data_IF_002216250670
#
_entry.id   IF_002216250670
#
_cell.length_a   1.000
_cell.length_b   1.000
_cell.length_c   1.000
_cell.angle_alpha   90.00
_cell.angle_beta   90.00
_cell.angle_gamma   90.00
#
_symmetry.space_group_name_H-M   'P 1'
#
loop_
_entity.id
_entity.type
_entity.pdbx_description
1 polymer ?
#
# COMPACT_ATOMS: atom_id res chain seq x y z
N UNK A 1 -18.06 11.76 14.14
CA UNK A 1 -19.10 11.85 14.31
C UNK A 1 -19.93 11.20 13.50
N UNK A 2 -21.17 10.51 13.65
CA UNK A 2 -22.02 9.76 12.79
C UNK A 2 -23.46 10.34 12.56
N UNK A 3 -23.67 10.56 11.17
CA UNK A 3 -24.96 11.08 10.83
C UNK A 3 -26.33 10.34 10.44
N UNK A 4 -27.29 10.57 10.67
CA UNK A 4 -28.60 9.50 10.59
C UNK A 4 -29.07 9.86 9.36
N UNK A 5 -28.84 11.23 8.32
CA UNK A 5 -28.70 11.58 7.16
C UNK A 5 -28.42 12.83 6.50
N UNK A 6 -28.37 13.31 5.45
CA UNK A 6 -27.30 13.96 4.67
C UNK A 6 -27.04 15.52 5.35
N UNK A 7 -28.05 15.85 6.00
CA UNK A 7 -27.66 17.41 6.60
C UNK A 7 -26.33 17.39 8.27
N UNK A 8 -26.43 15.69 8.53
CA UNK A 8 -25.51 15.98 9.96
C UNK A 8 -26.35 16.72 10.91
N UNK A 9 -27.59 17.35 10.99
CA UNK A 9 -28.00 18.19 12.18
C UNK A 9 -27.87 17.62 14.03
N UNK A 10 -28.09 16.09 13.36
CA UNK A 10 -28.11 15.56 14.97
C UNK A 10 -27.00 14.19 14.80
N UNK A 11 -25.68 14.55 15.91
CA UNK A 11 -25.06 13.87 16.15
C UNK A 11 -24.98 12.69 16.67
N UNK A 12 -24.61 11.41 16.26
CA UNK A 12 -25.16 10.30 17.77
C UNK A 12 -23.41 9.55 17.25
N UNK A 13 -23.37 9.21 18.74
CA UNK A 13 -22.37 8.02 19.20
C UNK A 13 -22.07 6.20 18.75
N UNK A 14 -23.88 6.14 18.42
CA UNK A 14 -23.71 4.94 17.69
C UNK A 14 -24.81 4.95 16.79
N UNK A 15 -24.65 4.68 15.66
CA UNK A 15 -25.67 4.83 14.59
C UNK A 15 -26.15 3.28 14.14
N UNK A 16 -26.96 2.70 16.00
CA UNK A 16 -28.22 1.37 15.43
C UNK A 16 -29.20 1.34 14.67
N UNK A 17 -28.86 1.75 13.68
CA UNK A 17 -30.34 2.00 12.66
C UNK A 17 -30.79 0.45 12.32
N UNK A 18 -32.35 0.72 12.29
CA UNK A 18 -32.39 -0.57 11.54
C UNK A 18 -32.69 -0.43 10.22
N UNK A 19 -32.26 -1.62 9.13
CA UNK A 19 -32.15 -1.35 7.72
C UNK A 19 -33.15 -2.52 8.05
N UNK A 20 -34.32 -2.09 6.87
CA UNK A 20 -35.82 -3.31 6.71
C UNK A 20 -36.59 -3.02 7.61
N UNK A 21 -36.98 -2.00 8.29
CA UNK A 21 -37.88 -1.02 8.44
C UNK A 21 -38.55 -0.04 8.16
N UNK A 22 -39.90 0.25 8.56
CA UNK A 22 -40.47 1.72 8.01
C UNK A 22 -41.11 1.80 9.14
N UNK A 23 -41.29 3.39 9.63
CA UNK A 23 -42.57 3.37 10.68
C UNK A 23 -43.57 3.85 9.56
N UNK A 24 -44.90 3.64 10.24
CA UNK A 24 -46.21 3.64 9.28
C UNK A 24 -47.17 3.98 10.38
N UNK A 25 -47.52 5.30 10.35
CA UNK A 25 -48.61 5.69 11.68
C UNK A 25 -47.85 5.57 13.35
N UNK A 26 -46.64 5.76 13.65
CA UNK A 26 -46.00 5.12 14.32
C UNK A 26 -45.84 3.83 15.11
N UNK A 27 -46.15 3.09 14.06
CA UNK A 27 -45.53 1.07 14.20
C UNK A 27 -44.48 0.88 13.08
N UNK A 28 -43.37 0.34 13.79
CA UNK A 28 -42.23 0.13 12.71
C UNK A 28 -42.73 -1.23 12.03
N UNK A 29 -42.53 -1.47 11.09
CA UNK A 29 -42.96 -2.32 9.82
C UNK A 29 -42.13 -2.65 9.11
N UNK A 30 -42.19 -4.06 8.75
CA UNK A 30 -40.97 -4.47 7.53
C UNK A 30 -40.66 -4.09 6.04
N UNK A 31 -40.02 -3.95 5.43
CA UNK A 31 -39.77 -3.25 4.30
C UNK A 31 -39.03 -4.57 3.83
N UNK A 32 -40.29 -4.27 2.32
CA UNK A 32 -40.19 -5.33 1.48
C UNK A 32 -39.18 -5.22 0.52
N UNK A 33 -38.22 -6.50 1.12
CA UNK A 33 -36.91 -7.03 -0.31
C UNK A 33 -37.31 -7.73 -1.30
N UNK A 34 -37.64 -7.65 -2.42
CA UNK A 34 -38.24 -8.35 -4.00
C UNK A 34 -36.33 -8.64 -4.47
N UNK A 35 -36.63 -10.15 -5.02
CA UNK A 35 -35.74 -10.54 -5.53
C UNK A 35 -35.35 -10.33 -7.23
N UNK A 36 -34.08 -10.02 -7.31
CA UNK A 36 -33.58 -9.27 -8.71
C UNK A 36 -33.07 -10.07 -9.38
N UNK A 37 -32.96 -10.32 -10.92
CA UNK A 37 -32.50 -10.80 -12.10
C UNK A 37 -31.05 -10.63 -11.99
N UNK A 38 -30.35 -9.30 -11.72
CA UNK A 38 -29.40 -8.93 -12.23
C UNK A 38 -28.39 -8.23 -10.97
N UNK A 39 -27.03 -7.63 -11.89
CA UNK A 39 -26.64 -6.81 -10.52
C UNK A 39 -26.70 -5.75 -10.41
N UNK A 40 -27.38 -5.55 -11.67
CA UNK A 40 -27.67 -3.42 -12.16
C UNK A 40 -29.33 -3.10 -11.58
N UNK A 41 -30.25 -4.08 -10.73
CA UNK A 41 -31.45 -4.09 -11.03
C UNK A 41 -31.54 -2.95 -9.38
N UNK A 42 -30.82 -3.46 -8.59
CA UNK A 42 -31.07 -2.84 -7.38
C UNK A 42 -30.76 -1.67 -7.36
N UNK A 43 -29.89 -0.92 -7.94
CA UNK A 43 -29.58 0.55 -8.47
C UNK A 43 -31.25 1.46 -8.65
N UNK A 44 -31.98 0.47 -9.12
CA UNK A 44 -33.54 1.65 -9.17
C UNK A 44 -34.23 1.63 -8.07
N UNK A 45 -33.66 1.08 -6.72
CA UNK A 45 -34.18 1.17 -5.65
C UNK A 45 -33.96 2.29 -4.59
N UNK A 46 -34.42 2.79 -4.00
CA UNK A 46 -33.82 3.60 -3.16
C UNK A 46 -32.96 3.17 -1.82
N UNK A 47 -31.80 4.13 -1.85
CA UNK A 47 -30.60 3.42 -1.31
C UNK A 47 -31.17 3.58 0.10
N UNK A 48 -30.47 2.79 1.12
CA UNK A 48 -30.40 3.63 2.65
C UNK A 48 -29.07 4.21 2.51
N UNK A 49 -29.21 5.53 2.72
CA UNK A 49 -28.60 6.67 2.89
C UNK A 49 -27.74 7.20 4.14
N UNK A 50 -26.42 6.97 4.46
CA UNK A 50 -26.31 7.65 6.07
C UNK A 50 -25.01 8.62 5.27
N UNK A 51 -24.51 9.31 6.56
CA UNK A 51 -23.52 10.20 6.42
C UNK A 51 -22.29 9.59 7.45
N UNK A 52 -20.86 9.61 7.10
CA UNK A 52 -19.70 9.87 8.04
C UNK A 52 -19.11 10.62 8.02
N UNK A 53 -19.24 11.27 9.03
CA UNK A 53 -18.43 12.81 9.17
C UNK A 53 -17.18 12.78 10.34
N UNK A 54 -15.76 12.93 9.41
CA UNK A 54 -14.44 12.75 10.39
C UNK A 54 -14.66 14.84 11.24
N UNK A 55 -14.38 14.77 12.39
CA UNK A 55 -15.16 15.70 12.96
C UNK A 55 -14.09 16.04 13.87
N UNK A 56 -12.59 15.48 13.51
CA UNK A 56 -11.25 15.31 14.37
C UNK A 56 -10.47 16.29 13.37
N UNK A 57 -8.83 16.30 13.75
CA UNK A 57 -8.14 16.97 13.41
C UNK A 57 -7.23 16.60 12.62
N UNK A 58 -7.45 14.65 12.64
CA UNK A 58 -6.54 14.02 11.81
C UNK A 58 -7.78 13.29 10.82
N UNK A 59 -7.04 12.94 9.74
CA UNK A 59 -7.41 11.67 9.25
C UNK A 59 -8.02 10.57 9.97
N UNK A 60 -8.75 9.76 9.38
CA UNK A 60 -9.26 8.54 9.93
C UNK A 60 -9.56 7.03 9.31
N UNK A 61 -9.37 6.36 8.79
CA UNK A 61 -9.60 4.68 8.84
C UNK A 61 -11.02 4.51 8.94
N UNK A 62 -12.42 3.79 8.18
CA UNK A 62 -13.11 4.15 8.46
C UNK A 62 -13.40 2.09 8.26
N UNK A 63 -14.34 1.43 9.00
CA UNK A 63 -14.95 0.36 8.95
C UNK A 63 -16.59 0.51 9.14
N UNK A 64 -16.89 -0.01 7.74
CA UNK A 64 -18.46 -0.04 7.98
C UNK A 64 -18.98 -1.41 8.23
N UNK A 65 -19.75 -2.06 9.06
CA UNK A 65 -20.09 -2.81 9.44
C UNK A 65 -21.72 -3.06 9.25
N UNK A 66 -22.42 -4.31 8.76
CA UNK A 66 -23.80 -4.40 8.80
C UNK A 66 -24.09 -6.17 9.77
N UNK A 67 -24.76 -5.65 10.45
CA UNK A 67 -24.86 -6.98 11.61
C UNK A 67 -26.42 -6.87 11.92
N UNK A 68 -27.40 -8.00 11.73
CA UNK A 68 -28.64 -8.35 11.81
C UNK A 68 -28.96 -8.05 13.21
N UNK A 69 -30.23 -7.52 13.61
CA UNK A 69 -30.56 -7.15 15.00
C UNK A 69 -31.22 -8.41 15.43
N UNK A 70 -30.31 -9.03 16.57
CA UNK A 70 -30.64 -10.63 17.31
C UNK A 70 -32.09 -9.82 18.16
N UNK A 71 -32.34 -8.64 18.29
CA UNK A 71 -33.25 -8.54 19.46
C UNK A 71 -35.01 -8.32 18.55
N UNK A 72 -34.53 -7.80 17.63
CA UNK A 72 -36.08 -7.54 17.02
C UNK A 72 -36.96 -8.57 16.75
N UNK A 73 -38.08 -8.92 17.13
CA UNK A 73 -39.06 -9.36 16.84
C UNK A 73 -40.35 -8.81 16.00
N UNK A 74 -40.79 -9.06 15.18
CA UNK A 74 -42.12 -8.34 14.08
C UNK A 74 -42.84 -8.88 14.78
N UNK A 75 -44.12 -7.30 14.94
CA UNK A 75 -45.24 -7.71 15.77
C UNK A 75 -46.84 -7.62 14.88
N UNK A 76 -47.88 -7.58 14.97
CA UNK A 76 -48.91 -7.14 14.68
C UNK A 76 -49.23 -8.43 13.61
N UNK A 77 -49.29 -8.16 11.86
CA UNK A 77 -49.87 -9.15 11.14
C UNK A 77 -48.71 -9.74 10.65
N UNK A 78 -47.21 -9.45 10.86
CA UNK A 78 -45.72 -9.85 10.09
C UNK A 78 -45.40 -10.70 12.08
N UNK A 79 -45.89 -11.26 13.05
CA UNK A 79 -45.53 -12.19 13.87
C UNK A 79 -45.31 -13.29 13.75
N UNK A 80 -46.02 -13.71 13.00
CA UNK A 80 -45.44 -15.46 12.59
C UNK A 80 -44.16 -15.26 11.18
N UNK A 81 -43.57 -14.08 10.67
CA UNK A 81 -42.51 -14.03 9.91
C UNK A 81 -41.33 -14.56 10.52
N UNK A 82 -40.22 -15.20 9.92
CA UNK A 82 -39.14 -15.83 10.35
C UNK A 82 -37.68 -15.02 9.73
N UNK A 83 -36.99 -15.04 10.51
CA UNK A 83 -35.38 -14.67 10.43
C UNK A 83 -35.05 -14.82 8.81
N UNK A 84 -35.10 -14.01 7.84
CA UNK A 84 -34.56 -14.47 6.52
C UNK A 84 -33.32 -14.79 6.77
N UNK A 85 -32.14 -14.41 7.65
CA UNK A 85 -30.39 -14.70 7.73
C UNK A 85 -30.82 -16.81 8.12
N UNK A 86 -32.10 -16.92 9.41
CA UNK A 86 -31.78 -17.77 9.98
C UNK A 86 -31.80 -19.56 8.50
N UNK A 87 -32.31 -19.09 7.30
CA UNK A 87 -31.98 -20.17 5.99
C UNK A 87 -31.93 -19.57 5.03
N UNK A 88 -31.98 -18.14 4.61
CA UNK A 88 -31.74 -17.59 3.29
C UNK A 88 -30.41 -16.42 3.67
N UNK A 89 -29.49 -16.75 4.29
CA UNK A 89 -28.69 -15.64 4.21
C UNK A 89 -27.48 -15.94 3.25
N UNK A 90 -27.62 -16.52 2.35
CA UNK A 90 -27.04 -16.86 1.02
C UNK A 90 -27.61 -16.33 0.10
N UNK A 91 -28.96 -15.66 0.00
CA UNK A 91 -29.47 -15.17 -0.88
C UNK A 91 -29.49 -13.63 -0.95
N UNK A 92 -29.71 -13.29 0.49
CA UNK A 92 -29.47 -11.68 0.70
C UNK A 92 -28.51 -11.02 0.60
N UNK A 93 -28.26 -10.17 -0.88
CA UNK A 93 -27.20 -9.25 -1.06
C UNK A 93 -27.13 -8.08 -0.62
N UNK A 94 -25.76 -7.54 -0.20
CA UNK A 94 -25.94 -6.45 0.33
C UNK A 94 -24.98 -5.09 -0.27
N UNK A 95 -25.19 -4.28 -1.17
CA UNK A 95 -24.65 -3.40 -2.20
C UNK A 95 -23.90 -2.07 -1.49
N UNK A 96 -23.02 -1.59 -1.42
CA UNK A 96 -22.54 -0.45 -0.84
C UNK A 96 -21.83 0.46 -1.93
N UNK A 97 -21.99 1.67 -1.73
CA UNK A 97 -20.89 3.04 -2.42
C UNK A 97 -20.85 4.02 -1.60
N UNK A 98 -19.59 4.32 -1.38
CA UNK A 98 -19.26 5.44 -1.47
C UNK A 98 -18.93 6.98 -1.83
N UNK A 99 -19.87 8.35 -1.50
CA UNK A 99 -19.69 9.63 -2.48
C UNK A 99 -19.41 10.22 -1.33
N UNK A 100 -18.21 11.26 -1.61
CA UNK A 100 -17.05 12.17 -0.94
C UNK A 100 -18.48 13.30 -1.61
N UNK A 101 -18.58 14.39 -0.30
CA UNK A 101 -18.70 15.88 0.06
C UNK A 101 -17.68 16.45 0.56
N UNK A 102 -17.42 17.78 -0.13
CA UNK A 102 -16.73 18.99 0.46
C UNK A 102 -17.36 19.15 1.53
N UNK A 103 -16.67 19.37 2.75
CA UNK A 103 -17.40 19.94 3.52
C UNK A 103 -17.97 21.43 3.87
N UNK A 104 -16.68 22.00 4.10
CA UNK A 104 -16.36 23.69 4.19
C UNK A 104 -17.02 24.35 3.18
N UNK A 105 -17.83 23.91 2.14
CA UNK A 105 -18.43 24.77 0.91
C UNK A 105 -19.98 24.01 0.58
N UNK A 106 -20.32 23.50 0.79
CA UNK A 106 -21.69 22.71 0.49
C UNK A 106 -21.99 21.96 -0.57
N UNK A 107 -20.91 22.09 -1.50
CA UNK A 107 -20.66 22.30 -2.87
C UNK A 107 -20.56 20.45 -2.93
N UNK A 108 -20.79 20.04 -4.19
CA UNK A 108 -20.58 18.24 -4.77
C UNK A 108 -19.24 18.68 -5.31
N UNK A 109 -18.58 17.29 -4.97
CA UNK A 109 -17.40 16.41 -5.88
C UNK A 109 -18.36 17.13 -7.64
N UNK A 110 -17.39 18.02 -8.28
CA UNK A 110 -17.34 18.28 -9.98
C UNK A 110 -18.13 19.13 -10.26
N UNK A 111 -18.85 20.01 -8.89
CA UNK A 111 -19.35 21.17 -8.96
C UNK A 111 -18.53 22.67 -9.08
N UNK A 112 -17.38 22.49 -10.19
CA UNK A 112 -16.52 23.65 -9.81
C UNK A 112 -16.54 24.73 -9.78
N UNK A 113 -17.45 25.06 -11.02
CA UNK A 113 -18.28 26.53 -11.17
C UNK A 113 -18.69 27.07 -9.89
N UNK A 114 -19.02 25.76 -8.73
CA UNK A 114 -19.81 26.51 -6.98
C UNK A 114 -21.36 27.13 -7.53
N UNK A 115 -22.07 26.39 -8.80
CA UNK A 115 -23.57 26.92 -8.96
C UNK A 115 -24.60 26.10 -8.23
N UNK A 116 -23.56 24.88 -7.25
CA UNK A 116 -24.70 23.72 -6.94
C UNK A 116 -25.44 22.43 -7.28
N UNK A 117 -24.74 23.14 -8.66
CA UNK A 117 -25.15 22.02 -10.07
C UNK A 117 -24.02 21.05 -11.23
N UNK A 118 -23.80 19.88 -10.92
CA UNK A 118 -22.84 19.77 -11.70
C UNK A 118 -23.30 19.03 -13.63
N UNK A 119 -22.74 20.35 -13.91
CA UNK A 119 -23.57 20.05 -15.23
C UNK A 119 -22.33 20.36 -16.52
N UNK A 120 -22.59 20.68 -17.34
CA UNK A 120 -21.49 20.99 -18.79
C UNK A 120 -20.76 22.29 -18.13
N UNK A 121 -21.56 23.03 -17.57
CA UNK A 121 -20.80 24.28 -16.96
C UNK A 121 -19.66 23.93 -16.15
N UNK A 122 -19.72 22.87 -15.65
CA UNK A 122 -18.51 23.12 -14.57
C UNK A 122 -17.33 22.55 -15.68
N UNK A 123 -17.39 21.23 -16.54
CA UNK A 123 -16.88 20.98 -17.50
C UNK A 123 -15.84 22.02 -18.38
N UNK A 124 -17.16 23.27 -18.76
CA UNK A 124 -16.48 23.90 -19.37
C UNK A 124 -15.77 24.99 -18.55
N UNK A 125 -16.08 25.16 -17.34
CA UNK A 125 -15.38 26.20 -16.56
C UNK A 125 -13.92 25.45 -16.17
N UNK A 126 -13.79 24.51 -15.79
CA UNK A 126 -12.49 23.71 -15.52
C UNK A 126 -11.78 23.65 -16.82
N UNK A 127 -12.00 23.38 -18.38
CA UNK A 127 -11.06 23.26 -19.13
C UNK A 127 -10.94 24.61 -19.55
N UNK A 128 -11.39 25.69 -19.16
CA UNK A 128 -11.32 26.88 -18.91
C UNK A 128 -9.77 27.57 -18.03
N UNK A 129 -9.93 27.03 -17.25
CA UNK A 129 -9.46 27.45 -15.84
C UNK A 129 -7.74 27.01 -16.23
N UNK A 130 -6.79 27.88 -14.89
CA UNK A 130 -5.37 27.86 -15.28
C UNK A 130 -5.18 26.34 -15.15
N UNK A 131 -5.68 25.47 -14.95
CA UNK A 131 -5.56 24.16 -14.69
C UNK A 131 -5.20 23.44 -16.10
N UNK A 132 -5.55 24.09 -16.98
CA UNK A 132 -5.35 23.44 -18.31
C UNK A 132 -5.32 24.42 -19.36
N UNK A 133 -5.32 25.41 -19.17
CA UNK A 133 -4.60 26.80 -20.14
C UNK A 133 -3.58 27.54 -19.27
N UNK A 134 -2.33 27.43 -19.47
CA UNK A 134 -1.51 28.14 -18.80
C UNK A 134 -1.86 30.07 -18.70
N UNK A 135 -2.79 30.74 -19.57
CA UNK A 135 -2.93 31.57 -20.09
C UNK A 135 -4.48 32.36 -19.88
N UNK A 136 -5.01 31.13 -19.00
CA UNK A 136 -6.51 31.76 -18.61
C UNK A 136 -6.31 32.61 -16.96
N UNK A 137 -7.65 33.39 -17.45
CA UNK A 137 -8.35 34.18 -16.19
C UNK A 137 -8.68 33.60 -15.43
N UNK A 138 -9.06 32.57 -15.09
CA UNK A 138 -10.13 31.78 -14.54
C UNK A 138 -9.05 30.67 -13.48
N UNK A 139 -8.81 31.50 -12.29
CA UNK A 139 -7.63 30.86 -11.52
C UNK A 139 -8.56 29.91 -10.27
N UNK A 140 -8.78 28.70 -10.78
CA UNK A 140 -9.27 27.83 -9.32
C UNK A 140 -8.92 28.11 -8.06
N UNK A 141 -10.17 28.41 -6.92
CA UNK A 141 -9.85 28.39 -5.50
C UNK A 141 -9.61 27.35 -5.15
N UNK A 142 -8.51 27.56 -4.18
CA UNK A 142 -8.32 25.67 -3.15
C UNK A 142 -9.45 25.06 -2.98
N UNK A 143 -11.14 25.77 -2.80
CA UNK A 143 -12.30 24.75 -2.66
C UNK A 143 -12.43 24.14 -4.20
N UNK A 144 -12.33 25.10 -4.78
CA UNK A 144 -12.44 24.51 -6.98
C UNK A 144 -11.40 23.43 -7.08
N UNK A 145 -10.15 23.52 -6.54
CA UNK A 145 -9.15 22.66 -6.85
C UNK A 145 -9.33 21.43 -6.03
N UNK A 146 -10.06 21.48 -5.02
CA UNK A 146 -10.35 20.24 -4.25
C UNK A 146 -11.81 19.54 -4.69
N UNK A 147 -12.40 20.25 -5.39
CA UNK A 147 -13.67 19.81 -5.91
C UNK A 147 -13.33 19.20 -7.48
N UNK A 148 -12.11 19.90 -8.04
CA UNK A 148 -12.17 19.47 -9.35
C UNK A 148 -10.91 18.36 -9.47
N UNK A 149 -10.40 18.05 -8.04
CA UNK A 149 -9.84 17.02 -8.16
C UNK A 149 -10.92 15.56 -8.29
N UNK A 150 -11.19 15.21 -9.04
CA UNK A 150 -12.41 13.94 -8.51
C UNK A 150 -11.68 12.51 -8.63
N UNK A 151 -10.66 12.21 -8.78
CA UNK A 151 -9.98 11.18 -8.01
C UNK A 151 -9.19 11.27 -7.19
N UNK A 152 -9.16 12.35 -6.64
CA UNK A 152 -8.11 12.67 -4.96
C UNK A 152 -6.74 12.36 -5.29
N UNK A 153 -6.17 12.40 -6.59
CA UNK A 153 -4.79 12.11 -6.26
C UNK A 153 -4.14 13.53 -6.03
N UNK A 154 -4.57 14.39 -5.80
CA UNK A 154 -4.16 15.90 -5.74
C UNK A 154 -3.38 16.78 -6.33
N UNK A 155 -3.70 15.77 -7.64
CA UNK A 155 -3.22 16.99 -9.26
C UNK A 155 -4.95 17.18 -10.14
N UNK A 156 -4.88 18.04 -10.68
CA UNK A 156 -6.11 18.56 -11.43
C UNK A 156 -5.96 18.08 -12.83
N UNK A 157 -6.34 17.39 -13.72
CA UNK A 157 -5.71 17.02 -14.55
C UNK A 157 -6.75 16.01 -15.84
N UNK A 158 -6.16 15.31 -17.12
CA UNK A 158 -7.05 15.05 -18.10
C UNK A 158 -7.93 14.02 -17.37
N UNK A 159 -7.65 12.95 -16.26
CA UNK A 159 -8.25 12.29 -15.58
C UNK A 159 -9.68 12.81 -14.96
N UNK A 160 -9.54 13.38 -14.44
CA UNK A 160 -10.45 14.36 -13.32
C UNK A 160 -11.60 14.92 -14.46
N UNK A 161 -10.98 15.58 -15.73
CA UNK A 161 -11.76 15.84 -16.69
C UNK A 161 -12.78 14.78 -17.27
N UNK A 162 -12.47 13.78 -17.63
CA UNK A 162 -12.74 12.59 -17.71
C UNK A 162 -13.74 12.11 -16.95
N UNK A 163 -13.54 11.91 -15.92
CA UNK A 163 -14.72 11.50 -14.75
C UNK A 163 -15.73 12.45 -14.50
N UNK A 164 -15.29 13.75 -14.83
CA UNK A 164 -16.78 14.88 -14.62
C UNK A 164 -17.10 14.97 -15.85
N UNK A 165 -16.65 14.23 -16.80
CA UNK A 165 -17.60 13.98 -18.07
C UNK A 165 -18.61 12.86 -17.93
N UNK A 166 -17.93 11.89 -17.12
CA UNK A 166 -18.62 11.02 -17.19
C UNK A 166 -19.75 11.07 -16.20
N UNK A 167 -19.88 11.89 -15.09
CA UNK A 167 -20.18 12.23 -13.80
C UNK A 167 -21.59 12.87 -14.76
N UNK A 168 -21.60 13.65 -15.27
CA UNK A 168 -22.67 14.83 -16.06
C UNK A 168 -23.28 13.99 -16.98
N UNK A 169 -22.77 13.11 -17.85
CA UNK A 169 -23.64 12.16 -18.34
C UNK A 169 -24.34 11.00 -17.36
N UNK A 170 -24.43 11.13 -16.34
CA UNK A 170 -25.39 10.49 -15.46
C UNK A 170 -24.04 8.60 -15.57
N UNK A 171 -23.18 8.37 -16.25
CA UNK A 171 -22.07 7.09 -16.20
C UNK A 171 -21.80 6.89 -15.12
N UNK A 172 -21.69 7.91 -14.34
CA UNK A 172 -20.53 7.77 -13.01
C UNK A 172 -20.68 9.10 -12.16
N UNK A 173 -21.30 8.88 -11.22
CA UNK A 173 -21.39 9.54 -9.98
C UNK A 173 -21.08 9.66 -8.70
N UNK A 174 -19.82 8.52 -8.67
CA UNK A 174 -18.31 8.52 -7.36
C UNK A 174 -17.49 7.81 -7.98
N UNK A 175 -16.03 8.14 -7.84
CA UNK A 175 -14.77 7.53 -7.83
C UNK A 175 -14.67 6.25 -7.60
N UNK A 176 -15.99 5.82 -6.36
CA UNK A 176 -15.76 4.16 -5.84
C UNK A 176 -16.93 3.80 -6.59
N UNK A 177 -16.31 2.62 -6.68
CA UNK A 177 -17.33 1.23 -7.64
C UNK A 177 -18.08 0.88 -6.44
N UNK A 178 -19.12 0.66 -6.71
CA UNK A 178 -20.05 -0.18 -5.36
C UNK A 178 -19.69 -1.78 -5.36
N UNK A 179 -19.51 -2.22 -4.41
CA UNK A 179 -19.06 -3.24 -3.57
C UNK A 179 -20.13 -4.03 -3.62
N UNK A 180 -20.24 -5.56 -3.46
CA UNK A 180 -21.13 -6.25 -3.69
C UNK A 180 -21.33 -7.51 -2.85
N UNK A 181 -21.91 -7.64 -1.93
CA UNK A 181 -21.54 -9.13 -1.47
C UNK A 181 -22.84 -9.82 -1.12
N UNK A 182 -22.67 -11.12 -0.33
CA UNK A 182 -23.72 -11.77 0.20
C UNK A 182 -23.61 -11.66 1.18
N UNK A 183 -24.56 -11.47 1.89
CA UNK A 183 -24.75 -11.49 3.51
C UNK A 183 -23.79 -12.44 4.40
N UNK A 184 -24.13 -13.59 4.19
CA UNK A 184 -23.66 -15.11 4.85
C UNK A 184 -21.94 -15.32 4.73
N UNK A 185 -21.50 -14.32 3.33
CA UNK A 185 -20.11 -14.29 3.66
C UNK A 185 -19.29 -12.91 3.97
N UNK A 186 -20.08 -12.24 4.54
CA UNK A 186 -19.59 -11.62 5.28
C UNK A 186 -18.82 -11.59 6.35
N UNK A 187 -17.19 -11.41 6.83
CA UNK A 187 -16.64 -11.71 7.47
C UNK A 187 -16.62 -10.32 8.87
N UNK A 188 -17.33 -10.82 10.25
CA UNK A 188 -17.83 -9.98 11.12
C UNK A 188 -18.85 -8.59 10.75
N UNK A 189 -19.20 -8.89 9.42
CA UNK A 189 -20.42 -8.04 9.06
C UNK A 189 -19.64 -6.66 8.15
N UNK A 190 -18.46 -6.98 8.08
CA UNK A 190 -17.83 -5.90 7.45
C UNK A 190 -18.00 -5.91 5.56
N UNK A 191 -18.80 -4.42 5.49
CA UNK A 191 -19.69 -4.29 4.31
C UNK A 191 -18.48 -3.21 3.41
N UNK A 192 -17.40 -2.38 4.36
CA UNK A 192 -16.70 -1.60 3.66
C UNK A 192 -15.56 -1.22 4.62
N UNK A 193 -14.66 -1.29 4.34
CA UNK A 193 -13.28 -1.44 5.33
C UNK A 193 -11.74 -0.47 4.58
N UNK A 194 -10.77 0.13 5.10
CA UNK A 194 -10.12 0.70 4.70
C UNK A 194 -10.35 2.04 3.87
N UNK A 195 -11.05 2.34 4.70
CA UNK A 195 -11.91 4.16 3.97
C UNK A 195 -11.07 4.82 4.40
N UNK A 196 -10.50 5.98 3.63
CA UNK A 196 -9.94 7.44 4.72
C UNK A 196 -11.15 8.14 4.67
N UNK A 197 -11.56 8.77 4.98
CA UNK A 197 -11.91 9.88 5.36
C UNK A 197 -10.81 11.06 6.28
N UNK A 198 -10.31 12.23 5.43
CA UNK A 198 -9.88 13.42 6.24
C UNK A 198 -10.23 13.94 6.67
N UNK A 199 -9.23 14.61 7.95
CA UNK A 199 -9.93 15.86 8.30
C UNK A 199 -11.01 16.53 8.11
N UNK A 200 -12.10 16.74 8.85
CA UNK A 200 -13.07 17.49 8.30
C UNK A 200 -13.85 17.60 6.79
N UNK A 201 -13.47 16.23 6.51
CA UNK A 201 -14.28 15.82 5.65
C UNK A 201 -15.75 14.66 5.70
N UNK A 202 -16.89 15.09 4.78
CA UNK A 202 -18.02 13.88 5.09
C UNK A 202 -17.84 12.76 3.92
N UNK A 203 -18.26 11.32 4.41
CA UNK A 203 -18.75 10.65 3.34
C UNK A 203 -20.16 10.39 3.43
N UNK A 204 -20.49 10.23 2.21
CA UNK A 204 -22.20 9.81 2.36
C UNK A 204 -22.14 8.36 1.28
N UNK A 205 -22.38 7.34 2.51
CA UNK A 205 -22.71 5.75 1.54
C UNK A 205 -24.25 5.82 1.54
N UNK A 206 -24.15 5.07 0.37
CA UNK A 206 -25.86 4.33 -0.44
C UNK A 206 -25.54 2.96 -0.10
N UNK A 207 -26.96 2.25 1.06
CA UNK A 207 -26.48 0.85 0.78
C UNK A 207 -27.19 0.40 0.58
N UNK A 208 -27.76 -0.56 -0.35
CA UNK A 208 -28.94 -1.45 -0.75
C UNK A 208 -28.60 -2.79 -0.10
N UNK A 209 -30.24 -3.48 -0.07
CA UNK A 209 -30.54 -4.69 0.50
C UNK A 209 -31.50 -5.19 -0.77
N UNK A 210 -30.85 -6.68 -1.17
CA UNK A 210 -31.89 -6.91 -1.89
C UNK A 210 -32.21 -8.57 -2.41
N UNK A 211 -32.99 -9.21 -2.46
CA UNK A 211 -32.37 -10.84 -3.05
C UNK A 211 -32.37 -11.38 -3.85
N UNK A 212 -31.24 -12.19 -4.05
CA UNK A 212 -31.10 -12.74 -5.43
C UNK A 212 -32.43 -13.30 -6.54
N UNK A 213 -31.99 -13.37 -7.27
CA UNK A 213 -33.13 -14.39 -8.54
C UNK A 213 -32.97 -15.81 -7.99
N UNK A 214 -32.37 -16.08 -7.41
CA UNK A 214 -32.21 -17.90 -6.90
C UNK A 214 -33.37 -17.97 -6.07
N UNK A 215 -33.52 -16.80 -4.86
CA UNK A 215 -34.39 -16.98 -3.73
C UNK A 215 -35.23 -17.49 -3.85
N UNK A 216 -35.56 -18.85 -2.95
CA UNK A 216 -36.67 -19.75 -3.58
C UNK A 216 -38.16 -19.04 -2.93
N UNK A 217 -39.25 -19.67 -3.45
CA UNK A 217 -40.75 -19.07 -2.56
C UNK A 217 -41.00 -18.76 -1.39
N UNK A 218 -40.60 -19.64 -0.53
CA UNK A 218 -40.71 -19.95 0.74
C UNK A 218 -40.07 -19.03 1.52
N UNK A 219 -39.26 -18.26 1.01
CA UNK A 219 -38.59 -16.89 1.83
C UNK A 219 -39.46 -15.80 1.75
N UNK A 220 -41.05 -15.68 1.23
CA UNK A 220 -41.71 -14.60 0.90
C UNK A 220 -42.52 -14.04 2.64
N UNK A 221 -42.34 -14.93 3.08
CA UNK A 221 -42.50 -14.77 4.92
C UNK A 221 -41.34 -14.68 5.61
N UNK A 222 -40.69 -13.94 5.55
CA UNK A 222 -39.24 -13.96 6.24
C UNK A 222 -38.88 -12.22 6.41
N UNK A 223 -38.25 -11.96 7.06
CA UNK A 223 -37.88 -10.44 7.33
C UNK A 223 -36.27 -10.52 7.91
N UNK A 224 -35.40 -9.46 7.48
CA UNK A 224 -34.30 -8.89 7.72
C UNK A 224 -34.76 -7.76 8.36
N UNK A 225 -33.91 -7.59 9.60
CA UNK A 225 -33.18 -6.23 10.13
C UNK A 225 -31.95 -6.37 10.95
N UNK A 226 -31.04 -5.06 10.04
CA UNK A 226 -29.85 -4.55 10.44
C UNK A 226 -29.37 -3.27 11.30
N UNK A 227 -28.36 -3.67 11.68
CA UNK A 227 -27.99 -2.11 12.13
C UNK A 227 -26.73 -2.26 11.63
N UNK A 228 -26.29 -0.91 11.49
CA UNK A 228 -25.11 -0.28 10.38
C UNK A 228 -24.40 0.02 12.02
N UNK A 229 -23.11 -0.54 12.31
CA UNK A 229 -22.20 0.22 12.77
C UNK A 229 -20.51 0.64 12.37
N UNK A 230 -20.38 1.53 12.71
CA UNK A 230 -19.03 2.74 11.95
C UNK A 230 -17.93 2.60 12.56
N UNK A 231 -16.98 1.87 12.74
CA UNK A 231 -15.89 1.86 13.23
C UNK A 231 -14.62 2.79 13.06
N UNK A 232 -14.01 4.19 13.37
CA UNK A 232 -12.99 4.81 12.93
C UNK A 232 -11.77 4.85 14.37
N UNK A 233 -10.66 4.52 13.00
CA UNK A 233 -9.10 4.63 13.96
C UNK A 233 -8.36 5.80 13.44
N UNK A 234 -8.25 6.73 14.19
CA UNK A 234 -7.23 7.51 13.83
C UNK A 234 -6.12 7.37 13.00
N UNK A 235 -5.47 7.79 11.48
CA UNK A 235 -4.69 7.92 11.24
C UNK A 235 -3.26 8.90 11.88
N UNK A 236 -2.18 8.39 12.50
CA UNK A 236 -1.60 9.34 13.27
C UNK A 236 -0.79 10.80 12.26
N UNK A 237 -0.85 11.95 12.65
CA UNK A 237 -0.34 12.49 11.93
C UNK A 237 1.08 12.36 12.03
N UNK A 238 1.91 12.42 10.39
CA UNK A 238 3.19 11.69 10.09
C UNK A 238 3.67 13.20 10.09
N UNK A 239 4.84 13.04 11.15
CA UNK A 239 5.89 13.90 11.35
C UNK A 239 6.17 14.51 9.66
N UNK A 240 6.61 15.68 9.25
CA UNK A 240 7.63 15.68 8.43
C UNK A 240 8.98 15.61 8.37
N UNK A 241 10.02 14.79 7.50
CA UNK A 241 11.30 14.50 7.85
C UNK A 241 11.87 15.59 7.76
N UNK A 242 13.03 15.06 8.92
CA UNK A 242 13.66 16.28 9.79
C UNK A 242 15.17 15.24 9.85
N UNK A 243 15.17 14.19 10.51
CA UNK A 243 16.91 13.18 10.72
C UNK A 243 16.61 11.50 10.69
N UNK A 244 17.22 11.04 9.53
CA UNK A 244 16.87 9.89 9.71
C UNK A 244 17.07 8.77 10.75
N UNK A 245 18.08 9.30 11.93
CA UNK A 245 18.47 8.37 12.89
C UNK A 245 16.77 8.10 14.00
N UNK A 246 16.17 9.44 13.62
CA UNK A 246 15.64 9.63 14.91
C UNK A 246 13.99 9.57 14.51
N UNK A 247 13.37 9.88 13.19
CA UNK A 247 12.36 9.58 12.79
C UNK A 247 12.06 8.37 12.61
N UNK A 248 10.67 8.44 12.45
CA UNK A 248 9.54 7.55 13.01
C UNK A 248 10.02 6.42 11.21
N UNK A 249 9.72 4.79 11.11
CA UNK A 249 9.79 4.42 9.80
C UNK A 249 8.47 4.94 9.03
N UNK A 250 7.36 5.08 9.21
CA UNK A 250 6.38 5.80 9.28
C UNK A 250 6.40 6.97 8.60
N UNK A 251 7.17 7.99 9.10
CA UNK A 251 7.39 9.14 8.47
C UNK A 251 8.57 9.02 7.33
N UNK A 252 9.71 8.13 7.91
CA UNK A 252 11.02 8.03 6.13
C UNK A 252 10.23 7.03 5.10
N UNK A 253 9.52 6.05 5.05
CA UNK A 253 8.64 6.13 4.14
C UNK A 253 7.62 6.89 3.42
N UNK A 254 7.10 7.74 4.15
CA UNK A 254 6.05 8.73 3.31
C UNK A 254 7.25 9.62 2.46
N UNK A 255 8.22 9.80 3.16
CA UNK A 255 9.03 10.54 2.75
C UNK A 255 9.15 10.35 1.94
N UNK A 256 10.10 8.83 1.55
CA UNK A 256 10.38 8.29 0.15
C UNK A 256 9.42 8.08 -0.82
N UNK A 257 8.26 7.97 -0.43
CA UNK A 257 6.86 8.01 -1.51
C UNK A 257 6.23 9.28 -1.90
N UNK A 258 6.91 10.24 -1.30
CA UNK A 258 6.39 11.63 -2.24
C UNK A 258 7.74 12.26 -2.38
N UNK A 259 9.04 11.39 -2.53
CA UNK A 259 9.80 12.15 -3.06
C UNK A 259 10.81 12.80 -2.44
N UNK A 260 10.48 13.40 -0.85
CA UNK A 260 10.59 14.08 0.02
C UNK A 260 11.83 13.98 0.78
N UNK A 261 13.17 13.64 0.49
CA UNK A 261 13.93 12.82 0.84
C UNK A 261 15.25 13.93 1.29
N UNK A 262 15.29 15.11 0.85
CA UNK A 262 15.95 16.20 0.97
C UNK A 262 17.09 15.99 2.38
N UNK A 263 16.38 15.86 3.26
CA UNK A 263 16.63 15.79 4.74
C UNK A 263 17.47 14.87 5.26
N UNK A 264 17.46 13.33 3.88
CA UNK A 264 18.12 12.61 4.54
C UNK A 264 19.37 12.23 3.70
N UNK A 265 20.52 12.15 4.10
CA UNK A 265 21.93 12.01 3.45
C UNK A 265 22.21 10.77 3.04
N UNK A 266 22.55 10.61 1.85
CA UNK A 266 23.51 9.25 1.88
C UNK A 266 24.80 9.15 3.02
N UNK A 267 24.79 7.84 3.45
CA UNK A 267 25.06 7.71 4.70
C UNK A 267 24.80 7.81 6.10
N UNK A 268 23.23 8.64 6.05
CA UNK A 268 22.71 8.39 7.14
C UNK A 268 22.73 7.69 8.06
N UNK A 269 22.47 7.21 9.40
CA UNK A 269 22.36 5.95 9.94
C UNK A 269 21.45 5.52 10.60
N UNK A 270 20.58 4.66 11.18
CA UNK A 270 20.22 4.17 12.42
C UNK A 270 19.81 3.14 12.62
N UNK A 271 19.87 2.87 14.31
CA UNK A 271 19.88 1.71 14.97
C UNK A 271 18.71 0.95 14.82
N UNK A 272 18.98 0.11 14.90
CA UNK A 272 17.53 -1.44 15.17
C UNK A 272 17.90 -2.40 15.56
N UNK A 273 16.95 -2.88 17.00
CA UNK A 273 16.73 -4.22 17.96
C UNK A 273 16.08 -5.33 16.67
N UNK A 274 17.37 -6.40 16.51
CA UNK A 274 16.87 -7.37 15.52
C UNK A 274 16.72 -8.65 17.11
N UNK A 275 16.43 -8.38 17.66
CA UNK A 275 16.12 -9.35 18.94
C UNK A 275 17.38 -10.15 18.99
N UNK A 276 17.30 -11.81 19.25
CA UNK A 276 18.31 -12.42 19.42
C UNK A 276 19.54 -11.94 18.61
N UNK A 277 19.53 -11.51 17.24
CA UNK A 277 20.89 -11.21 16.63
C UNK A 277 21.31 -9.57 17.19
N UNK A 278 20.79 -8.74 17.92
CA UNK A 278 20.98 -7.34 18.60
C UNK A 278 20.68 -6.38 18.12
N UNK A 279 21.34 -5.18 18.45
CA UNK A 279 21.24 -4.14 17.81
C UNK A 279 21.96 -3.75 16.78
N UNK A 280 21.59 -3.53 15.60
CA UNK A 280 22.55 -2.86 14.31
C UNK A 280 22.45 -1.89 13.50
N UNK A 281 22.90 -1.58 13.03
CA UNK A 281 23.02 -0.10 12.27
C UNK A 281 22.97 -0.37 10.82
N UNK A 282 21.63 0.43 10.12
CA UNK A 282 21.25 0.52 9.07
C UNK A 282 22.17 1.99 8.63
N UNK A 283 22.31 1.68 7.31
CA UNK A 283 22.73 2.74 6.44
C UNK A 283 22.20 3.08 5.60
N UNK A 284 21.62 4.44 4.58
CA UNK A 284 21.61 4.57 3.41
C UNK A 284 22.25 4.58 2.73
N UNK A 285 22.03 3.75 1.83
CA UNK A 285 23.24 3.19 0.69
C UNK A 285 23.26 4.00 -0.79
N UNK A 286 21.62 4.02 -1.14
CA UNK A 286 21.81 4.58 -1.96
C UNK A 286 20.02 5.55 -2.16
N UNK A 287 20.04 6.86 -2.81
CA UNK A 287 18.73 7.14 -3.12
C UNK A 287 18.97 7.63 -4.18
N UNK A 288 19.04 7.44 -5.17
CA UNK A 288 19.20 7.58 -6.59
C UNK A 288 18.85 6.54 -8.00
N UNK A 289 17.69 7.21 -8.51
CA UNK A 289 16.91 6.35 -9.81
C UNK A 289 17.16 6.89 -11.05
N UNK A 290 17.91 6.63 -11.31
CA UNK A 290 18.23 7.11 -12.64
C UNK A 290 18.09 6.18 -13.71
N UNK A 291 18.20 6.43 -15.30
CA UNK A 291 16.96 6.01 -15.88
C UNK A 291 17.88 4.91 -16.78
N UNK A 292 18.89 4.23 -16.00
CA UNK A 292 19.29 2.95 -16.47
C UNK A 292 18.28 1.65 -15.33
N UNK A 293 17.39 2.66 -14.11
CA UNK A 293 17.02 1.15 -13.27
C UNK A 293 15.57 1.44 -13.44
N UNK A 294 15.22 1.81 -14.97
CA UNK A 294 13.55 1.54 -15.96
C UNK A 294 14.30 0.39 -16.86
N UNK A 295 15.62 0.01 -17.10
CA UNK A 295 15.73 -1.01 -18.20
C UNK A 295 15.35 -2.03 -17.93
N UNK A 296 14.43 -2.55 -19.18
CA UNK A 296 14.76 -4.18 -18.94
C UNK A 296 15.57 -5.08 -18.73
N UNK A 297 15.60 -6.04 -18.07
CA UNK A 297 16.71 -6.97 -17.38
C UNK A 297 17.40 -6.84 -16.41
N UNK A 298 17.20 -4.56 -15.95
CA UNK A 298 18.21 -4.30 -14.71
C UNK A 298 18.11 -4.77 -13.25
N UNK A 299 18.75 -4.83 -12.98
CA UNK A 299 18.56 -5.14 -10.97
C UNK A 299 18.90 -3.72 -10.53
N UNK A 300 17.56 -3.93 -9.69
CA UNK A 300 16.63 -2.43 -8.87
C UNK A 300 17.68 -2.61 -7.28
N UNK A 301 18.34 -3.43 -7.10
CA UNK A 301 19.62 -3.65 -6.18
C UNK A 301 19.90 -2.17 -5.61
N UNK A 302 20.81 -0.93 -6.83
CA UNK A 302 21.06 -0.60 -6.34
C UNK A 302 20.06 1.08 -6.95
N UNK A 303 18.90 0.98 -7.21
CA UNK A 303 17.88 1.71 -7.77
C UNK A 303 16.87 2.33 -6.54
N UNK A 304 16.66 3.37 -6.17
CA UNK A 304 15.82 4.10 -5.47
C UNK A 304 15.91 4.19 -3.69
N UNK A 305 16.00 4.36 -2.57
CA UNK A 305 15.73 4.06 -1.59
C UNK A 305 16.33 2.58 -0.89
N UNK A 306 17.55 2.56 -0.91
CA UNK A 306 18.21 1.17 -0.40
C UNK A 306 19.21 1.65 0.81
N UNK A 307 18.76 0.64 1.92
CA UNK A 307 19.58 0.27 3.42
C UNK A 307 20.29 -0.62 2.95
N UNK A 308 21.49 -0.40 4.05
CA UNK A 308 22.53 -1.58 4.17
C UNK A 308 22.31 -1.86 5.46
N UNK A 309 23.14 -2.67 6.11
CA UNK A 309 23.90 -2.99 6.88
C UNK A 309 25.42 -2.37 7.22
N UNK A 310 25.56 -1.86 8.28
CA UNK A 310 26.38 -1.37 8.30
C UNK A 310 27.45 -1.80 8.92
N UNK A 311 27.45 -2.94 9.62
CA UNK A 311 27.91 -4.25 10.48
C UNK A 311 27.75 -5.40 9.99
N UNK A 312 28.22 -6.12 10.32
CA UNK A 312 27.80 -7.56 10.15
C UNK A 312 27.06 -8.14 11.14
N UNK A 313 25.50 -8.80 11.04
CA UNK A 313 24.89 -8.86 11.74
C UNK A 313 24.83 -10.68 12.29
N UNK A 314 25.78 -11.38 11.81
CA UNK A 314 26.20 -12.66 11.91
C UNK A 314 26.68 -13.23 10.50
N UNK A 315 27.23 -14.97 10.75
CA UNK A 315 28.18 -15.46 10.25
C UNK A 315 27.60 -16.84 9.57
N UNK A 316 27.25 -16.84 8.55
CA UNK A 316 27.33 -18.11 7.71
C UNK A 316 27.96 -18.70 6.55
N UNK A 317 27.55 -19.53 6.09
CA UNK A 317 27.65 -19.66 4.84
C UNK A 317 26.87 -19.46 3.69
N UNK A 318 27.67 -19.24 2.23
CA UNK A 318 26.68 -19.58 1.40
C UNK A 318 26.32 -20.56 0.84
N UNK A 319 26.93 -21.32 1.05
CA UNK A 319 25.92 -23.10 0.47
C UNK A 319 27.02 -23.92 1.74
N UNK A 320 26.46 -25.13 1.87
CA UNK A 320 26.74 -26.05 2.90
C UNK A 320 27.74 -27.14 1.81
N UNK A 321 27.19 -26.97 0.71
CA UNK A 321 28.94 -27.46 -0.06
C UNK A 321 29.38 -26.86 -0.94
N UNK A 322 30.05 -27.28 -1.17
CA UNK A 322 31.87 -26.75 -2.24
C UNK A 322 31.20 -26.53 -3.54
N UNK A 323 29.78 -25.54 -3.99
CA UNK A 323 29.09 -25.28 -4.60
C UNK A 323 28.97 -24.07 -4.63
N UNK A 324 28.94 -23.45 -6.49
CA UNK A 324 28.08 -21.95 -6.62
C UNK A 324 27.04 -22.15 -7.72
N UNK A 325 26.62 -23.61 -7.85
CA UNK A 325 25.33 -24.00 -9.19
C UNK A 325 24.18 -23.19 -8.80
N UNK A 326 23.99 -22.62 -10.10
CA UNK A 326 22.73 -21.82 -9.69
C UNK A 326 22.70 -20.42 -8.77
N UNK A 327 24.23 -19.97 -8.67
CA UNK A 327 24.17 -18.70 -8.20
C UNK A 327 23.68 -18.01 -7.24
N UNK A 328 23.60 -16.73 -6.81
CA UNK A 328 22.66 -16.36 -5.59
C UNK A 328 21.36 -16.97 -5.25
N UNK A 329 20.54 -17.04 -6.94
CA UNK A 329 19.44 -17.82 -6.97
C UNK A 329 18.81 -18.80 -6.35
N UNK A 330 20.12 -19.68 -5.95
CA UNK A 330 20.07 -21.03 -5.64
C UNK A 330 20.73 -21.20 -4.15
N UNK A 331 21.32 -20.19 -3.46
CA UNK A 331 21.96 -20.23 -2.47
C UNK A 331 21.79 -20.24 -1.55
N UNK A 332 21.83 -20.96 -0.24
CA UNK A 332 21.01 -21.49 0.90
C UNK A 332 20.88 -20.25 1.97
N UNK A 333 22.20 -19.09 1.81
CA UNK A 333 22.45 -18.13 1.77
C UNK A 333 21.15 -16.99 1.68
N UNK A 334 20.55 -16.97 0.10
CA UNK A 334 19.41 -16.21 0.22
C UNK A 334 18.12 -16.49 0.96
N UNK A 335 18.11 -18.14 0.86
CA UNK A 335 17.20 -18.71 1.97
C UNK A 335 17.07 -18.33 3.39
N UNK A 336 17.88 -17.85 3.69
CA UNK A 336 18.39 -17.78 5.03
C UNK A 336 18.33 -16.34 5.53
N UNK A 337 18.65 -15.38 4.61
CA UNK A 337 17.97 -13.74 4.79
C UNK A 337 17.19 -13.74 4.50
N UNK A 338 16.21 -14.11 4.06
CA UNK A 338 14.83 -14.00 3.52
C UNK A 338 13.87 -14.78 4.40
N UNK A 339 14.71 -15.49 5.20
CA UNK A 339 13.44 -16.13 6.03
C UNK A 339 14.18 -15.52 7.35
N UNK A 340 15.27 -15.82 8.29
CA UNK A 340 15.87 -15.46 9.33
C UNK A 340 16.42 -14.19 9.62
N UNK A 341 16.92 -13.96 8.80
CA UNK A 341 17.28 -12.16 9.06
C UNK A 341 16.10 -11.10 8.50
N UNK A 342 15.25 -11.51 7.83
CA UNK A 342 13.92 -10.75 7.21
C UNK A 342 13.23 -10.83 8.58
N UNK A 343 12.81 -11.98 9.38
CA UNK A 343 11.77 -12.22 10.43
C UNK A 343 12.18 -11.61 11.68
N UNK A 344 13.50 -11.69 11.81
CA UNK A 344 14.07 -11.00 13.13
C UNK A 344 14.24 -9.18 12.91
N UNK A 345 14.00 -8.60 11.64
CA UNK A 345 13.64 -6.84 11.89
C UNK A 345 12.43 -6.55 12.31
N UNK A 346 12.63 -5.72 13.09
CA UNK A 346 11.23 -4.35 13.32
C UNK A 346 10.07 -4.62 12.35
N UNK A 347 8.93 -5.24 12.90
CA UNK A 347 7.58 -5.09 12.13
C UNK A 347 7.16 -4.00 11.60
N UNK A 348 7.90 -3.22 12.18
CA UNK A 348 7.19 -1.17 11.40
C UNK A 348 8.09 -1.16 9.57
N UNK A 349 9.88 -1.92 10.06
CA UNK A 349 10.40 -1.85 8.49
C UNK A 349 9.87 -3.04 8.07
N UNK A 350 9.54 -4.14 8.04
CA UNK A 350 9.12 -5.35 7.42
C UNK A 350 7.50 -5.31 6.85
N UNK A 351 7.40 -4.07 7.30
CA UNK A 351 5.78 -3.75 6.27
C UNK A 351 6.33 -2.51 4.65
N UNK A 352 7.60 -1.77 5.16
CA UNK A 352 8.02 -1.24 4.68
C UNK A 352 8.86 -1.26 3.62
N UNK A 353 9.42 -2.87 3.47
CA UNK A 353 10.88 -3.58 2.66
C UNK A 353 9.91 -4.07 1.62
N UNK A 354 9.94 -3.14 0.20
CA UNK A 354 9.30 -3.75 -1.10
C UNK A 354 10.52 -4.93 -1.72
N UNK A 355 9.63 -5.55 -2.38
CA UNK A 355 10.28 -6.07 -3.51
C UNK A 355 11.23 -5.91 -4.69
N UNK A 356 12.39 -6.62 -4.19
CA UNK A 356 13.43 -5.92 -5.03
C UNK A 356 13.76 -7.27 -6.24
N UNK A 357 13.72 -6.80 -7.51
CA UNK A 357 14.37 -7.81 -8.69
C UNK A 357 15.70 -7.50 -8.33
N UNK A 358 16.55 -8.57 -8.43
CA UNK A 358 18.20 -9.38 -8.43
C UNK A 358 18.19 -9.78 -9.80
N UNK A 359 18.88 -8.97 -10.73
CA UNK A 359 19.13 -10.06 -12.13
C UNK A 359 21.08 -9.89 -11.65
N UNK A 360 21.27 -11.53 -11.83
CA UNK A 360 22.84 -11.59 -11.49
C UNK A 360 23.12 -12.65 -12.69
N UNK A 361 24.26 -13.29 -12.67
CA UNK A 361 24.77 -14.21 -13.55
C UNK A 361 24.73 -15.66 -12.57
N UNK A 362 24.38 -16.64 -13.25
CA UNK A 362 24.25 -18.22 -13.00
C UNK A 362 25.90 -18.71 -12.26
N UNK A 363 27.13 -18.16 -12.67
CA UNK A 363 28.47 -18.62 -12.69
C UNK A 363 29.10 -19.40 -13.86
N UNK A 364 30.34 -20.07 -13.25
CA UNK A 364 31.07 -20.71 -14.49
C UNK A 364 30.55 -21.08 -15.33
N UNK A 365 29.82 -21.93 -15.17
CA UNK A 365 29.11 -23.18 -16.18
C UNK A 365 27.85 -22.54 -16.85
N UNK A 366 27.04 -21.47 -16.49
CA UNK A 366 26.20 -21.14 -17.16
C UNK A 366 26.57 -19.47 -17.46
N UNK A 367 26.39 -18.88 -19.03
CA UNK A 367 26.55 -17.94 -19.46
C UNK A 367 25.13 -17.14 -19.29
N UNK A 368 24.04 -17.32 -18.77
CA UNK A 368 23.01 -16.26 -18.36
C UNK A 368 22.66 -15.77 -17.22
N UNK A 369 21.73 -15.06 -17.39
CA UNK A 369 21.49 -14.33 -15.69
C UNK A 369 20.28 -14.53 -15.36
N UNK A 370 19.94 -15.12 -13.89
CA UNK A 370 18.62 -15.11 -13.68
C UNK A 370 18.49 -13.70 -13.07
N UNK A 371 16.98 -14.15 -12.81
CA UNK A 371 16.03 -13.00 -12.49
C UNK A 371 15.29 -13.41 -11.42
N UNK A 372 15.36 -13.13 -10.11
CA UNK A 372 14.63 -13.25 -8.80
C UNK A 372 13.82 -11.91 -8.08
N UNK A 373 13.14 -12.30 -7.36
CA UNK A 373 12.40 -11.38 -6.29
C UNK A 373 13.07 -11.58 -5.06
N UNK A 374 13.65 -10.93 -4.36
CA UNK A 374 14.00 -10.60 -2.81
C UNK A 374 13.49 -9.79 -2.00
N UNK A 375 13.04 -9.82 -0.67
CA UNK A 375 12.69 -8.60 -0.06
C UNK A 375 14.75 -8.24 0.87
N UNK A 376 15.72 -9.19 1.42
CA UNK A 376 16.95 -8.93 1.57
C UNK A 376 18.14 -9.69 0.30
N UNK A 377 18.90 -8.77 -0.04
CA UNK A 377 20.14 -9.40 -0.96
C UNK A 377 21.34 -8.82 -0.57
N UNK A 378 22.09 -9.58 -0.82
CA UNK A 378 23.82 -9.25 -0.45
C UNK A 378 24.12 -8.12 -1.32
N UNK A 379 25.31 -7.68 -1.29
CA UNK A 379 25.44 -6.79 -2.45
C UNK A 379 26.52 -7.13 -3.49
N UNK A 380 26.38 -6.68 -4.97
CA UNK A 380 27.72 -7.29 -5.51
C UNK A 380 28.74 -6.68 -5.53
N UNK A 381 29.91 -7.05 -6.35
CA UNK A 381 31.43 -6.12 -6.26
C UNK A 381 30.98 -4.55 -7.42
N UNK A 382 30.35 -4.86 -8.32
CA UNK A 382 29.91 -3.45 -9.02
C UNK A 382 28.83 -1.89 -8.10
N UNK A 383 28.22 -3.16 -7.20
CA UNK A 383 27.61 -2.07 -6.34
C UNK A 383 28.74 -1.52 -5.13
N UNK A 384 29.34 -1.57 -5.06
CA UNK A 384 30.87 -1.39 -4.02
C UNK A 384 31.85 -0.47 -4.67
N UNK A 385 32.23 -1.36 -5.86
CA UNK A 385 33.91 -0.53 -6.23
C UNK A 385 33.87 -0.05 -7.44
N UNK A 386 34.12 1.43 -7.56
CA UNK A 386 33.59 2.40 -8.98
C UNK A 386 34.57 2.03 -10.41
N UNK A 387 35.49 1.33 -10.03
CA UNK A 387 36.38 0.79 -11.32
C UNK A 387 36.16 -1.13 -11.16
N UNK A 388 35.23 -1.53 -11.09
CA UNK A 388 35.01 -2.78 -10.79
C UNK A 388 34.67 -3.04 -12.33
N UNK A 389 35.72 -3.97 -13.02
CA UNK A 389 34.94 -4.83 -14.55
C UNK A 389 34.78 -5.84 -14.45
N UNK A 390 33.72 -6.14 -14.75
CA UNK A 390 33.20 -7.79 -15.33
C UNK A 390 34.24 -8.59 -16.23
N UNK A 391 35.65 -8.85 -15.97
CA UNK A 391 36.24 -9.52 -16.86
C UNK A 391 35.34 -11.24 -16.97
N UNK A 392 34.72 -11.33 -18.46
CA UNK A 392 34.84 -12.78 -18.95
C UNK A 392 33.28 -13.25 -19.71
N UNK A 393 33.34 -14.49 -19.71
CA UNK A 393 32.47 -15.27 -20.31
C UNK A 393 31.26 -16.02 -19.64
N UNK A 394 31.13 -14.96 -18.36
CA UNK A 394 29.61 -15.56 -18.12
C UNK A 394 28.71 -14.41 -18.36
N UNK A 395 27.54 -14.52 -17.96
CA UNK A 395 26.42 -13.18 -17.86
C UNK A 395 26.54 -11.98 -16.85
N UNK A 396 26.82 -10.89 -17.18
CA UNK A 396 27.32 -9.78 -16.18
C UNK A 396 26.32 -9.26 -15.70
N UNK A 397 26.56 -9.02 -14.38
CA UNK A 397 25.71 -8.51 -13.28
C UNK A 397 25.25 -7.26 -13.60
N UNK A 398 23.79 -6.96 -13.82
CA UNK A 398 23.12 -6.05 -14.51
C UNK A 398 22.64 -4.80 -13.25
N UNK A 399 23.78 -4.36 -12.86
CA UNK A 399 23.40 -3.47 -11.71
C UNK A 399 24.47 -2.29 -11.37
N UNK A 400 24.47 -1.24 -10.86
CA UNK A 400 25.35 0.07 -10.56
C UNK A 400 25.87 0.22 -9.35
N UNK A 401 26.82 1.20 -9.21
CA UNK A 401 27.53 1.36 -7.93
C UNK A 401 26.24 2.29 -7.71
N UNK A 402 26.00 1.84 -5.72
CA UNK A 402 25.57 2.33 -5.06
C UNK A 402 26.19 3.75 -4.20
N UNK A 403 25.48 4.97 -4.12
CA UNK A 403 25.73 5.77 -4.14
C UNK A 403 26.72 6.68 -2.51
N UNK A 404 26.49 5.79 -1.65
CA UNK A 404 27.54 5.55 -0.74
C UNK A 404 28.61 5.53 -1.21
N UNK A 405 28.94 4.12 -1.73
CA UNK A 405 30.06 4.08 -2.26
C UNK A 405 31.00 4.90 -3.20
N UNK A 406 30.21 5.75 -4.32
CA UNK A 406 30.56 6.78 -5.21
C UNK A 406 30.99 7.52 -4.46
N UNK A 407 30.58 8.51 -3.46
CA UNK A 407 30.96 9.06 -3.04
C UNK A 407 31.96 9.50 -1.67
N UNK A 408 32.48 7.85 -1.28
CA UNK A 408 33.22 7.39 -0.67
C UNK A 408 34.58 7.28 -1.70
N UNK A 409 34.52 7.23 -3.02
CA UNK A 409 35.16 6.86 -4.00
C UNK A 409 36.09 5.59 -3.96
N UNK A 410 35.10 4.52 -3.67
CA UNK A 410 35.50 3.06 -2.92
C UNK A 410 36.29 2.35 -4.64
N UNK A 411 37.69 2.13 -4.87
CA UNK A 411 38.16 1.27 -5.71
C UNK A 411 38.23 0.14 -5.38
N UNK A 412 38.93 -0.68 -6.48
CA UNK A 412 39.87 -2.22 -6.51
C UNK A 412 41.13 -1.57 -5.59
N UNK A 413 41.43 -0.80 -5.76
CA UNK A 413 42.64 0.67 -4.99
C UNK A 413 42.29 1.29 -3.48
N UNK A 414 41.37 1.79 -3.76
CA UNK A 414 41.09 2.59 -2.54
C UNK A 414 39.87 2.33 -1.81
N UNK A 415 39.64 1.07 -1.06
CA UNK A 415 39.00 0.09 -0.49
C UNK A 415 38.19 -0.12 1.05
N UNK A 416 38.83 0.69 1.73
CA UNK A 416 38.34 0.98 3.70
C UNK A 416 37.02 0.75 3.58
N UNK A 417 36.45 2.05 2.95
CA UNK A 417 35.10 2.18 3.01
C UNK A 417 34.43 1.14 2.73
N UNK A 418 34.90 -0.25 2.23
CA UNK A 418 34.47 -1.64 2.15
C UNK A 418 34.35 -2.65 3.41
N UNK A 419 35.41 -2.01 4.04
CA UNK A 419 35.58 -3.27 5.45
C UNK A 419 34.32 -2.99 6.29
N UNK A 420 33.59 -4.08 6.80
CA UNK A 420 32.68 -4.56 8.08
C UNK A 420 33.24 -4.94 9.07
N UNK A 421 32.38 -4.92 9.74
CA UNK A 421 33.04 -5.23 11.70
C UNK A 421 31.89 -5.75 12.32
N UNK A 422 32.49 -7.14 12.79
CA UNK A 422 31.71 -8.14 13.83
C UNK A 422 31.85 -7.88 14.76
N UNK A 423 31.70 -7.31 16.05
CA UNK A 423 31.92 -6.42 17.28
C UNK A 423 33.25 -6.06 17.09
N UNK A 424 33.09 -4.86 16.62
CA UNK A 424 34.70 -4.21 16.49
C UNK A 424 35.73 -5.21 15.51
N UNK A 425 35.34 -5.93 15.24
CA UNK A 425 36.49 -6.63 14.43
C UNK A 425 36.11 -6.84 12.85
N UNK A 426 36.89 -6.36 12.09
CA UNK A 426 36.78 -6.64 10.71
C UNK A 426 37.14 -7.84 10.46
N UNK A 427 36.01 -7.85 9.92
CA UNK A 427 35.49 -9.73 9.25
C UNK A 427 35.11 -9.61 7.84
N UNK A 428 36.03 -10.76 7.17
CA UNK A 428 35.40 -10.61 5.72
C UNK A 428 33.80 -10.89 5.42
N UNK A 429 33.05 -10.71 4.61
CA UNK A 429 32.05 -10.72 4.86
C UNK A 429 31.45 -11.14 2.96
N UNK A 430 30.09 -11.51 2.55
CA UNK A 430 29.98 -12.23 1.33
C UNK A 430 29.52 -11.23 0.60
N UNK A 431 29.42 -11.18 -0.52
CA UNK A 431 29.07 -10.93 -1.69
C UNK A 431 27.77 -11.80 -2.50
N UNK A 432 27.16 -11.56 -3.04
CA UNK A 432 25.88 -12.91 -3.68
C UNK A 432 26.78 -12.73 -5.08
N UNK A 433 27.60 -12.48 -5.81
CA UNK A 433 28.06 -12.81 -6.89
C UNK A 433 29.10 -14.27 -7.12
N UNK A 434 29.13 -14.65 -8.08
CA UNK A 434 30.14 -15.71 -8.52
C UNK A 434 30.95 -15.68 -9.69
N UNK A 435 32.30 -15.83 -9.12
CA UNK A 435 33.60 -15.89 -10.17
C UNK A 435 33.21 -16.79 -11.20
N UNK A 436 33.78 -16.37 -12.33
CA UNK A 436 33.59 -16.65 -13.70
C UNK A 436 34.37 -17.50 -13.52
N UNK A 437 35.79 -17.85 -13.29
CA UNK A 437 36.74 -18.65 -12.91
C UNK A 437 36.65 -20.31 -12.02
N UNK A 438 35.25 -20.08 -11.19
CA UNK A 438 35.50 -20.77 -10.30
C UNK A 438 34.46 -21.38 -10.07
N UNK A 439 33.79 -22.91 -9.31
CA UNK A 439 32.68 -23.34 -9.82
C UNK A 439 32.11 -23.93 -8.24
N UNK A 440 32.80 -23.23 -7.34
CA UNK A 440 32.70 -23.36 -5.73
C UNK A 440 32.59 -22.21 -5.29
N UNK A 441 33.13 -20.95 -5.56
CA UNK A 441 33.38 -19.82 -4.53
C UNK A 441 32.37 -19.07 -4.84
N UNK A 442 31.96 -17.94 -3.72
CA UNK A 442 31.03 -16.66 -3.98
C UNK A 442 32.48 -15.75 -4.06
N UNK A 443 31.79 -14.29 -4.22
CA UNK A 443 32.76 -12.58 -4.33
C UNK A 443 32.50 -12.62 -2.61
N UNK A 444 33.08 -11.86 -1.64
CA UNK A 444 33.12 -11.51 -0.57
C UNK A 444 34.53 -10.10 -0.58
N UNK A 445 34.14 -9.45 0.49
CA UNK A 445 35.69 -8.47 0.77
C UNK A 445 36.12 -8.92 2.55
N UNK A 446 37.46 -8.98 1.96
CA UNK A 446 37.97 -9.43 2.78
C UNK A 446 37.98 -7.99 4.27
N UNK A 447 38.76 -8.94 5.16
CA UNK A 447 39.19 -7.61 6.64
C UNK A 447 39.60 -6.19 6.13
N UNK A 448 40.39 -6.47 5.22
CA UNK A 448 40.88 -5.04 4.38
C UNK A 448 40.14 -4.28 3.50
N UNK A 449 39.06 -4.83 3.12
CA UNK A 449 38.37 -4.14 2.26
C UNK A 449 38.36 -4.48 0.46
N UNK A 450 39.54 -5.50 0.73
CA UNK A 450 39.75 -5.85 -1.05
C UNK A 450 38.66 -6.49 -1.48
N UNK A 451 37.89 -7.02 -2.44
CA UNK A 451 37.21 -7.73 -2.90
C UNK A 451 38.42 -8.77 -3.53
N UNK A 452 37.34 -10.52 -3.23
CA UNK A 452 38.07 -11.34 -2.71
C UNK A 452 37.13 -12.56 -2.89
N UNK A 453 37.27 -13.63 -2.96
CA UNK A 453 36.21 -15.10 -3.52
C UNK A 453 36.78 -15.93 -2.40
N UNK A 454 35.97 -17.02 -1.59
CA UNK A 454 35.80 -18.00 -1.10
C UNK A 454 34.82 -18.98 -1.11
N UNK A 455 35.44 -20.08 -0.25
CA UNK A 455 34.49 -21.01 -0.88
C UNK A 455 33.00 -20.60 -0.36
N UNK A 456 32.26 -21.75 -0.97
CA UNK A 456 31.17 -21.33 -0.55
C UNK A 456 30.79 -21.82 0.42
N UNK A 457 31.06 -23.10 1.34
CA UNK A 457 31.10 -23.92 2.56
C UNK A 457 31.74 -23.11 3.71
N UNK A 458 32.58 -22.00 3.55
CA UNK A 458 32.90 -21.11 4.40
C UNK A 458 32.35 -20.06 5.53
N UNK A 459 32.19 -19.97 6.39
CA UNK A 459 31.84 -18.96 6.90
C UNK A 459 32.53 -18.01 7.07
N UNK A 460 31.41 -17.44 6.20
CA UNK A 460 31.86 -15.53 6.00
C UNK A 460 30.66 -14.50 6.70
N UNK A 461 30.95 -13.17 7.28
CA UNK A 461 30.28 -12.38 7.49
C UNK A 461 28.70 -12.11 6.67
N UNK A 462 27.82 -12.16 7.23
CA UNK A 462 26.41 -11.83 6.54
C UNK A 462 26.33 -9.82 6.61
N UNK A 463 25.72 -9.50 5.92
CA UNK A 463 25.53 -7.91 5.97
C UNK A 463 24.59 -7.82 4.47
N UNK A 464 23.02 -7.93 4.65
CA UNK A 464 22.72 -7.44 3.36
C UNK A 464 22.25 -6.22 3.21
N UNK A 465 21.36 -5.69 2.25
CA UNK A 465 20.85 -4.71 2.05
C UNK A 465 19.15 -4.91 1.46
N UNK A 466 18.40 -4.21 1.71
CA UNK A 466 17.07 -3.69 1.08
C UNK A 466 16.42 -2.54 0.28
N UNK A 467 15.43 -2.58 -0.25
CA UNK A 467 15.00 -1.40 -0.58
C UNK A 467 13.46 -1.02 0.24
N UNK A 468 13.35 0.38 0.29
CA UNK A 468 11.95 0.80 1.01
C UNK A 468 11.34 1.49 0.11
N UNK A 469 10.09 1.59 0.19
CA UNK A 469 8.80 2.41 -1.01
C UNK A 469 7.06 2.27 -0.19
#
# INVERSE_FOLDING_TARGET
SFCKDTTCDSTYTNIGQVIGTKVVDGVTTPVSIYPYAGKTEYSNETPYIFKVKNTGTLDSTVKIKLKEDASFAPSGDYSSYTRLTSKYAGHLKVAIKKKILYQDTGYQLGDVNLDGIVNLKDSEYLSSSNAFRSNSTIILTDVQKKIADINGDGTIDAIDRNFLGKMIAGLYDSIYSTKIYTYADLEDGIIFKDDIIKSNENAIYFLWLYLDNTTPNDAQKTYFVGNIDVEGEYIPDIAAPNNFSTDSWSTIVKAVQENNISKYNVGDTKEIDMGAYGTHTLRIANKSTPSECSTEGFSQTACGFVLEFQDIITTSKMNTAYSNTGGWNNAEMNTFINNNIYNALPNELKEIIIDTIVVSSYGKNDTANFTTTNKLYLLAPKEIYTDYAETTDTAKDLTRILDYYKEKRVTMNSYANAIKYNNSTATWWWLRNVPSSNSGNFFGVNVTGILNNNYAHFVGGVSPAFRIG
#
